data_IF_623900314029
#
_entry.id   IF_623900314029
#
_cell.length_a   1.000
_cell.length_b   1.000
_cell.length_c   1.000
_cell.angle_alpha   90.00
_cell.angle_beta   90.00
_cell.angle_gamma   90.00
#
_symmetry.space_group_name_H-M   'P 1'
#
loop_
_entity.id
_entity.type
_entity.pdbx_description
1 polymer ?
#
# COMPACT_ATOMS: atom_id res chain seq x y z
N UNK A 1 8.18 -17.70 11.96
CA UNK A 1 8.03 -17.41 11.07
C UNK A 1 7.29 -16.37 10.71
N UNK A 2 6.95 -15.00 11.20
CA UNK A 2 5.76 -14.37 10.61
C UNK A 2 5.11 -14.42 9.22
N UNK A 3 3.84 -14.50 8.87
CA UNK A 3 4.13 -14.91 7.10
C UNK A 3 3.26 -13.24 7.27
N UNK A 4 3.99 -12.37 6.36
CA UNK A 4 3.59 -10.89 6.45
C UNK A 4 2.32 -10.92 6.39
N UNK A 5 1.66 -9.89 7.20
CA UNK A 5 0.46 -9.49 6.80
C UNK A 5 -0.32 -8.83 5.71
N UNK A 6 0.69 -8.70 4.87
CA UNK A 6 0.53 -8.12 3.49
C UNK A 6 0.78 -8.70 2.56
N UNK A 7 0.03 -9.39 1.83
CA UNK A 7 -0.37 -9.98 0.63
C UNK A 7 -0.36 -9.38 -0.48
N UNK A 8 -0.63 -9.92 -1.43
CA UNK A 8 -1.11 -9.07 -2.70
C UNK A 8 -2.64 -8.97 -2.46
N UNK A 9 -3.49 -9.84 -1.82
CA UNK A 9 -4.99 -10.16 -1.89
C UNK A 9 -5.87 -8.94 -0.86
N UNK A 10 -4.23 -8.58 0.48
CA UNK A 10 -4.56 -8.26 1.43
C UNK A 10 -4.44 -6.62 1.09
N UNK A 11 -3.48 -6.26 0.10
CA UNK A 11 -3.31 -5.14 -0.42
C UNK A 11 -4.24 -4.86 -1.15
N UNK A 12 -4.73 -5.53 -1.74
CA UNK A 12 -6.19 -5.47 -2.86
C UNK A 12 -7.36 -4.86 -2.20
N UNK A 13 -7.62 -5.99 -1.24
CA UNK A 13 -8.81 -5.66 -0.25
C UNK A 13 -8.57 -3.99 0.49
N UNK A 14 -7.47 -3.97 0.83
CA UNK A 14 -7.14 -2.26 1.17
C UNK A 14 -7.35 -1.40 0.43
N UNK A 15 -7.01 -1.72 -1.26
CA UNK A 15 -7.34 -0.64 -2.62
C UNK A 15 -8.34 -0.88 -3.11
N UNK A 16 -9.16 -1.39 -2.49
CA UNK A 16 -10.86 -1.47 -2.86
C UNK A 16 -11.56 -0.61 -1.56
N UNK A 17 -10.98 -0.13 -0.76
CA UNK A 17 -11.68 0.90 0.11
C UNK A 17 -12.14 2.16 -0.63
N UNK A 18 -13.14 2.49 -0.73
CA UNK A 18 -13.72 4.08 -1.83
C UNK A 18 -13.16 5.12 -1.17
N UNK A 19 -12.59 5.50 -0.13
CA UNK A 19 -12.10 6.39 -0.16
C UNK A 19 -10.87 6.51 -0.70
N UNK A 20 -9.58 5.01 -0.54
CA UNK A 20 -8.68 5.01 -1.38
C UNK A 20 -8.69 4.78 -2.88
N UNK A 21 -9.75 4.08 -3.33
CA UNK A 21 -9.89 4.11 -5.23
C UNK A 21 -11.38 3.77 -5.18
N UNK A 22 -11.82 4.83 -5.92
CA UNK A 22 -13.38 5.11 -6.45
C UNK A 22 -13.72 3.62 -7.67
N UNK A 23 -13.41 2.64 -7.06
CA UNK A 23 -13.76 1.94 -8.25
C UNK A 23 -12.14 0.94 -8.64
N UNK A 24 -11.61 0.24 -8.03
CA UNK A 24 -10.29 -0.46 -8.19
C UNK A 24 -11.14 -1.92 -9.01
N UNK A 25 -10.88 -2.38 -10.29
CA UNK A 25 -11.40 -3.29 -11.05
C UNK A 25 -10.76 -4.57 -9.95
N UNK A 26 -11.43 -5.92 -9.86
CA UNK A 26 -11.71 -6.77 -9.01
C UNK A 26 -10.68 -7.72 -9.70
N UNK A 27 -10.60 -7.35 -10.83
CA UNK A 27 -9.32 -8.45 -11.90
C UNK A 27 -8.13 -7.53 -12.24
N UNK A 28 -7.49 -6.40 -11.68
CA UNK A 28 -6.51 -5.79 -11.96
C UNK A 28 -5.23 -6.65 -11.63
N UNK A 29 -4.37 -7.32 -12.56
CA UNK A 29 -2.94 -7.26 -12.61
C UNK A 29 -1.73 -6.54 -11.05
N UNK A 30 -1.15 -7.97 -10.79
CA UNK A 30 -0.48 -7.48 -10.00
C UNK A 30 0.97 -6.45 -10.50
N UNK A 31 0.68 -6.22 -11.71
CA UNK A 31 1.81 -5.48 -12.61
C UNK A 31 1.10 -4.50 -13.45
N UNK A 32 -0.56 -4.28 -13.25
CA UNK A 32 -0.99 -3.39 -13.67
C UNK A 32 -0.58 -1.63 -13.17
N UNK A 33 -0.53 -1.06 -14.15
CA UNK A 33 -0.77 0.68 -13.63
C UNK A 33 -1.67 0.83 -12.85
N UNK A 34 -1.34 1.74 -11.31
CA UNK A 34 -2.15 2.10 -10.91
C UNK A 34 -1.62 3.37 -10.10
N UNK A 35 -2.39 4.13 -9.79
CA UNK A 35 -2.22 5.86 -10.04
C UNK A 35 -2.95 6.23 -8.68
N UNK A 36 -2.28 6.07 -7.25
CA UNK A 36 -2.70 6.75 -6.52
C UNK A 36 -2.54 8.64 -6.41
N UNK A 37 -3.44 8.72 -6.25
CA UNK A 37 -4.03 10.42 -6.05
C UNK A 37 -3.44 10.91 -4.98
N UNK A 38 -3.35 11.79 -4.38
CA UNK A 38 -2.62 12.81 -3.12
C UNK A 38 -3.68 12.12 -1.82
N UNK A 39 -5.05 12.67 -2.18
CA UNK A 39 -5.98 12.52 -1.12
C UNK A 39 -6.11 10.66 -0.93
N UNK A 40 -6.15 10.01 -1.46
CA UNK A 40 -6.10 8.13 -1.99
C UNK A 40 -4.67 7.83 -1.39
N UNK A 41 -3.43 8.83 -1.60
CA UNK A 41 -2.25 7.91 -0.70
C UNK A 41 -3.01 8.33 1.16
N UNK A 42 -3.08 9.84 1.58
CA UNK A 42 -3.04 10.00 2.64
C UNK A 42 -4.39 8.83 3.41
N UNK A 43 -5.30 8.81 2.57
CA UNK A 43 -6.25 7.75 3.25
C UNK A 43 -5.92 6.45 3.54
N UNK A 44 -4.88 5.38 2.08
CA UNK A 44 -3.75 4.35 2.64
C UNK A 44 -3.44 4.74 3.80
N UNK A 45 -2.80 5.88 3.96
CA UNK A 45 -1.27 5.36 5.17
C UNK A 45 -2.10 6.06 6.23
N UNK A 46 -3.29 6.85 6.56
CA UNK A 46 -4.81 6.45 7.71
C UNK A 46 -5.07 4.98 7.98
N UNK A 47 -5.65 4.18 6.63
CA UNK A 47 -6.49 2.93 7.43
C UNK A 47 -4.72 2.23 7.46
N UNK A 48 -3.85 1.89 7.07
CA UNK A 48 -2.68 1.17 7.38
C UNK A 48 -2.43 1.84 9.21
N UNK A 49 -2.73 2.90 9.70
CA UNK A 49 -2.37 3.26 10.80
C UNK A 49 -3.68 2.82 11.75
N UNK A 50 -4.89 2.74 11.44
CA UNK A 50 -5.81 2.04 12.17
C UNK A 50 -6.08 1.02 12.01
N UNK A 51 -6.24 0.48 10.63
CA UNK A 51 -6.28 -1.46 11.27
C UNK A 51 -5.09 -2.27 11.05
N UNK A 52 -4.02 -1.59 10.54
CA UNK A 52 -2.55 -2.54 10.94
C UNK A 52 -1.64 -2.13 11.88
N UNK A 53 -1.73 -0.61 12.74
CA UNK A 53 -1.20 -0.02 13.70
C UNK A 53 0.30 -0.09 12.81
N UNK A 54 0.39 0.22 11.43
CA UNK A 54 1.57 0.40 10.69
C UNK A 54 1.62 1.98 10.60
N UNK A 55 2.43 2.46 11.04
CA UNK A 55 2.42 4.03 10.77
C UNK A 55 3.86 4.40 9.52
N UNK A 56 3.76 4.74 8.33
CA UNK A 56 4.49 4.53 7.01
C UNK A 56 4.82 6.22 6.68
N UNK A 57 5.57 7.00 6.36
CA UNK A 57 6.20 7.98 6.12
C UNK A 57 6.84 7.64 4.38
N UNK A 58 6.34 7.34 3.44
CA UNK A 58 6.50 7.30 2.56
C UNK A 58 7.91 9.04 1.48
N UNK A 59 8.78 8.71 1.22
CA UNK A 59 9.53 9.17 0.13
C UNK A 59 8.63 10.10 -0.96
N UNK A 60 9.55 10.72 -1.24
CA UNK A 60 8.92 10.88 -2.54
C UNK A 60 9.24 9.44 -3.68
N UNK A 61 10.35 9.43 -3.40
CA UNK A 61 10.93 7.92 -4.32
C UNK A 61 10.15 6.74 -4.03
N UNK A 62 9.56 6.49 -2.87
CA UNK A 62 8.90 5.85 -2.46
C UNK A 62 7.20 5.74 -3.09
N UNK A 63 6.65 7.05 -3.04
CA UNK A 63 5.50 7.36 -3.54
C UNK A 63 5.73 7.43 -5.61
N UNK A 64 6.81 7.72 -5.82
CA UNK A 64 6.85 7.48 -7.60
C UNK A 64 6.83 5.76 -7.55
N UNK A 65 7.79 5.21 -6.87
CA UNK A 65 7.40 3.63 -6.66
C UNK A 65 6.08 3.21 -6.51
N UNK A 66 5.00 3.94 -6.50
CA UNK A 66 3.92 3.01 -5.89
C UNK A 66 3.12 2.81 -6.63
N UNK A 67 3.77 2.44 -8.48
CA UNK A 67 2.92 2.21 -9.30
C UNK A 67 2.18 1.06 -10.06
N UNK A 68 2.06 0.15 -9.27
CA UNK A 68 1.45 -1.04 -9.35
C UNK A 68 1.05 -1.68 -7.40
N UNK A 69 0.06 -2.95 -7.58
CA UNK A 69 0.15 -3.66 -6.84
C UNK A 69 1.11 -4.47 -5.86
N UNK A 70 1.86 -4.93 -6.75
CA UNK A 70 3.24 -5.59 -6.05
C UNK A 70 4.54 -4.91 -6.27
N UNK A 71 4.44 -3.65 -6.41
CA UNK A 71 5.44 -2.64 -5.80
C UNK A 71 4.83 -2.11 -4.41
N UNK A 72 3.40 -1.78 -4.29
CA UNK A 72 3.28 -1.36 -2.70
C UNK A 72 2.69 -2.45 -2.02
N UNK A 73 2.59 -3.90 -2.83
CA UNK A 73 2.80 -5.14 -1.29
C UNK A 73 4.53 -5.02 -1.05
N UNK A 74 5.30 -4.73 -1.85
CA UNK A 74 6.95 -5.00 -1.26
C UNK A 74 6.89 -3.97 -0.57
N UNK A 75 6.92 -2.88 -0.85
CA UNK A 75 6.98 -1.35 0.01
C UNK A 75 6.15 -1.64 1.51
N UNK A 76 5.07 -2.01 1.59
CA UNK A 76 4.71 -2.73 2.92
C UNK A 76 5.05 -3.56 3.32
N UNK A 77 5.51 -4.39 3.08
CA UNK A 77 6.10 -5.43 3.39
C UNK A 77 7.45 -5.46 4.40
N UNK A 78 8.51 -4.38 3.29
CA UNK A 78 9.02 -3.74 3.80
C UNK A 78 9.51 -2.86 5.19
N UNK A 79 8.13 -2.17 5.02
CA UNK A 79 7.64 -1.10 6.41
C UNK A 79 7.70 -2.30 7.35
N UNK A 80 6.61 -3.31 7.35
CA UNK A 80 6.16 -3.90 8.43
C UNK A 80 7.23 -4.97 9.51
N UNK A 81 8.74 -4.79 7.94
CA UNK A 81 10.08 -5.59 8.71
C UNK A 81 10.83 -4.46 9.57
N UNK A 82 10.21 -3.22 9.58
CA UNK A 82 11.30 -2.59 10.34
C UNK A 82 12.19 -1.99 9.44
N UNK A 83 12.80 -2.40 7.80
CA UNK A 83 13.32 -2.08 7.24
C UNK A 83 13.66 -0.62 6.79
N UNK A 84 12.45 0.36 7.26
CA UNK A 84 12.78 1.76 6.93
C UNK A 84 12.42 2.80 7.87
N UNK A 85 13.09 2.63 9.29
CA UNK A 85 12.80 3.38 9.85
C UNK A 85 14.25 4.00 10.45
N UNK A 86 15.23 3.59 9.76
CA UNK A 86 16.76 3.85 10.13
C UNK A 86 16.82 4.66 8.82
N UNK A 87 16.42 5.62 8.14
CA UNK A 87 16.93 6.52 7.00
C UNK A 87 16.64 7.72 7.08
#
# INVERSE_FOLDING_TARGET
>A
MSAGTFTTDSVRDLLSDRNIFPGLPDDLGEDAELVLDSLGLVWLLHVLEERHGLVVEPSDEDIAGLTSLRRLTEYLRAAERGERDER
#
